data_IF_378921029790
#
_entry.id   IF_378921029790
#
_cell.length_a   1.000
_cell.length_b   1.000
_cell.length_c   1.000
_cell.angle_alpha   90.00
_cell.angle_beta   90.00
_cell.angle_gamma   90.00
#
_symmetry.space_group_name_H-M   'P 1'
#
loop_
_entity.id
_entity.type
_entity.pdbx_description
1 polymer ?
#
# COMPACT_ATOMS: atom_id res chain seq x y z
N UNK A 1 1.54 1.48 24.82
CA UNK A 1 1.33 2.09 24.09
C UNK A 1 -0.77 2.65 23.68
N UNK A 2 -1.06 3.75 24.55
CA UNK A 2 -2.65 4.46 24.20
C UNK A 2 -3.03 4.76 22.93
N UNK A 3 -3.49 4.01 22.45
CA UNK A 3 -4.15 4.64 21.19
C UNK A 3 -5.55 5.42 20.99
N UNK A 4 -4.95 6.43 20.59
CA UNK A 4 -6.61 7.13 20.32
C UNK A 4 -7.40 6.76 19.09
N UNK A 5 -8.31 6.00 19.40
CA UNK A 5 -8.80 5.41 18.29
C UNK A 5 -9.91 6.30 17.21
N UNK A 6 -10.06 7.48 18.75
CA UNK A 6 -11.15 8.10 18.17
C UNK A 6 -10.51 9.57 16.84
N UNK A 7 -9.21 9.52 17.09
CA UNK A 7 -7.93 10.41 15.98
C UNK A 7 -7.89 9.41 14.60
N UNK A 8 -7.58 7.91 15.17
CA UNK A 8 -7.39 6.82 13.92
C UNK A 8 -9.15 7.01 13.12
N UNK A 9 -9.87 7.18 13.80
CA UNK A 9 -10.99 7.34 12.88
C UNK A 9 -11.32 8.50 11.86
N UNK A 10 -10.83 9.43 12.56
CA UNK A 10 -10.69 10.98 12.11
C UNK A 10 -10.13 10.88 11.05
N UNK A 11 -9.14 10.32 11.16
CA UNK A 11 -7.70 10.55 10.10
C UNK A 11 -8.28 9.31 8.96
N UNK A 12 -9.06 8.23 9.41
CA UNK A 12 -8.92 7.29 7.76
C UNK A 12 -10.37 7.88 7.38
N UNK A 13 -11.30 8.93 7.58
CA UNK A 13 -12.47 9.58 7.02
C UNK A 13 -11.94 10.35 6.29
N UNK A 14 -10.56 11.20 6.93
CA UNK A 14 -10.07 12.49 5.77
C UNK A 14 -9.02 11.96 4.58
N UNK A 15 -8.76 10.66 4.94
CA UNK A 15 -7.80 9.29 3.62
C UNK A 15 -9.08 9.56 2.54
N UNK A 16 -10.40 9.04 2.86
CA UNK A 16 -11.56 8.42 2.08
C UNK A 16 -11.43 8.55 0.53
N UNK A 17 -11.10 9.82 -0.06
CA UNK A 17 -11.25 10.19 -1.25
C UNK A 17 -9.96 9.45 -1.86
N UNK A 18 -8.51 9.90 -1.31
CA UNK A 18 -7.52 9.26 -2.00
C UNK A 18 -7.72 7.77 -1.80
N UNK A 19 -8.03 7.30 -0.84
CA UNK A 19 -8.42 5.85 -0.71
C UNK A 19 -8.96 4.74 -1.82
N UNK A 20 -9.68 6.02 -1.92
CA UNK A 20 -10.90 5.57 -3.30
C UNK A 20 -11.06 5.65 -4.76
N UNK A 21 -9.56 6.65 -4.64
CA UNK A 21 -9.27 7.18 -5.83
C UNK A 21 -8.04 6.30 -6.13
N UNK A 22 -7.23 5.49 -5.66
CA UNK A 22 -6.41 4.60 -5.34
C UNK A 22 -6.93 3.00 -5.64
N UNK A 23 -7.95 3.01 -4.90
CA UNK A 23 -8.86 1.59 -5.40
C UNK A 23 -9.20 1.89 -7.28
N UNK A 24 -9.96 2.46 -7.45
CA UNK A 24 -10.18 2.75 -8.61
C UNK A 24 -8.91 2.84 -10.00
N UNK A 25 -7.85 3.27 -9.41
CA UNK A 25 -6.49 3.53 -10.19
C UNK A 25 -6.16 2.07 -10.34
N UNK A 26 -6.24 0.89 -9.59
CA UNK A 26 -5.83 -0.47 -9.50
C UNK A 26 -6.69 -1.59 -10.41
N UNK A 27 -8.07 -0.66 -9.96
CA UNK A 27 -8.89 -1.61 -10.57
C UNK A 27 -9.04 -0.94 -12.58
N UNK A 28 -8.85 0.51 -12.72
CA UNK A 28 -8.62 0.40 -14.15
C UNK A 28 -7.78 0.09 -14.81
N UNK A 29 -6.77 -0.88 -14.14
CA UNK A 29 -5.36 -1.53 -14.65
C UNK A 29 -5.72 -2.76 -14.74
N UNK A 30 -5.88 -3.65 -16.09
CA UNK A 30 -6.36 -4.88 -16.32
C UNK A 30 -5.08 -5.54 -15.78
N UNK A 31 -5.77 -6.93 -14.97
CA UNK A 31 -4.43 -7.95 -14.31
C UNK A 31 -4.37 -8.91 -14.82
N UNK A 32 -5.16 -9.39 -15.70
CA UNK A 32 -5.58 -11.39 -16.06
C UNK A 32 -4.30 -11.38 -16.10
N UNK A 33 -4.31 -12.82 -15.69
CA UNK A 33 -3.23 -13.55 -15.71
C UNK A 33 -1.69 -13.05 -16.89
N UNK A 34 -0.54 -13.39 -16.12
CA UNK A 34 0.49 -12.67 -16.52
C UNK A 34 0.56 -11.26 -16.71
N UNK A 35 -0.10 -10.32 -16.81
CA UNK A 35 -0.23 -8.94 -16.84
C UNK A 35 -0.29 -8.37 -15.38
N UNK A 36 -0.11 -9.22 -13.84
CA UNK A 36 -0.11 -8.65 -12.99
C UNK A 36 0.92 -7.21 -12.56
N UNK A 37 1.91 -7.21 -13.27
CA UNK A 37 2.95 -6.47 -13.24
C UNK A 37 2.96 -5.20 -12.68
N UNK A 38 1.71 -4.74 -13.63
CA UNK A 38 1.33 -2.89 -13.79
C UNK A 38 1.04 -2.70 -12.50
N UNK A 39 -0.17 -3.30 -11.92
CA UNK A 39 -0.75 -3.35 -10.81
C UNK A 39 0.25 -3.03 -10.08
N UNK A 40 0.86 -4.16 -9.29
CA UNK A 40 1.96 -4.25 -8.37
C UNK A 40 2.66 -3.22 -8.67
N UNK A 41 3.43 -2.72 -9.71
CA UNK A 41 4.16 -1.38 -10.08
C UNK A 41 3.41 -0.18 -9.52
N UNK A 42 1.95 -0.33 -9.79
CA UNK A 42 0.65 0.96 -9.32
C UNK A 42 0.70 0.92 -7.46
N UNK A 43 1.00 -0.15 -7.26
CA UNK A 43 0.56 -0.64 -5.40
C UNK A 43 2.04 0.00 -4.34
N UNK A 44 3.21 -0.33 -5.47
CA UNK A 44 4.46 0.30 -4.97
C UNK A 44 4.49 1.36 -4.56
N UNK A 45 4.33 1.92 -6.06
CA UNK A 45 3.95 3.61 -5.69
C UNK A 45 3.28 4.30 -4.70
N UNK A 46 2.57 3.69 -4.61
CA UNK A 46 1.41 3.89 -3.33
C UNK A 46 2.31 3.68 -1.84
N UNK A 47 2.63 2.36 -1.61
CA UNK A 47 3.66 2.03 -0.53
C UNK A 47 4.69 3.04 -0.20
N UNK A 48 5.04 3.76 -1.67
CA UNK A 48 6.24 4.45 -1.46
C UNK A 48 5.98 5.96 -1.05
N UNK A 49 5.03 6.52 -1.19
CA UNK A 49 3.71 7.42 -0.81
C UNK A 49 3.27 7.39 0.51
N UNK A 50 2.81 6.45 1.00
CA UNK A 50 2.29 6.19 2.36
C UNK A 50 3.40 6.83 3.53
N UNK A 51 4.53 5.99 2.94
CA UNK A 51 6.05 6.00 3.70
C UNK A 51 6.64 4.83 4.35
N UNK A 52 6.16 3.35 3.80
CA UNK A 52 6.65 2.43 3.85
C UNK A 52 8.48 2.57 3.87
N UNK A 53 8.79 1.83 4.80
CA UNK A 53 10.29 1.82 5.02
C UNK A 53 11.45 1.20 3.98
N UNK A 54 10.72 0.15 3.59
CA UNK A 54 11.19 -0.64 2.68
C UNK A 54 10.04 -1.63 1.78
N UNK A 55 10.25 -1.54 0.17
CA UNK A 55 9.11 -1.93 -0.33
C UNK A 55 9.73 -2.90 -1.45
N UNK A 56 9.75 -4.11 -1.71
CA UNK A 56 10.44 -5.03 -2.61
C UNK A 56 9.40 -5.81 -3.63
N UNK A 57 9.91 -6.65 -4.56
CA UNK A 57 8.66 -6.98 -5.39
C UNK A 57 9.79 -8.38 -5.18
N UNK A 58 9.20 -9.97 -5.02
CA UNK A 58 10.23 -10.72 -5.32
C UNK A 58 9.94 -11.24 -6.57
N UNK A 59 10.87 -12.51 -6.43
CA UNK A 59 11.12 -13.04 -8.59
C UNK A 59 9.49 -13.95 -9.10
N UNK A 60 8.76 -13.76 -7.61
CA UNK A 60 7.64 -14.37 -7.83
C UNK A 60 6.36 -12.87 -8.57
N UNK A 61 7.00 -12.12 -8.30
CA UNK A 61 6.18 -10.79 -8.20
C UNK A 61 4.64 -10.64 -7.20
N UNK A 62 5.06 -10.97 -5.69
CA UNK A 62 4.66 -10.39 -4.56
C UNK A 62 5.45 -9.33 -4.26
N UNK A 63 4.65 -8.58 -3.82
CA UNK A 63 4.95 -7.15 -3.08
C UNK A 63 5.30 -6.88 -2.00
N UNK A 64 6.03 -6.55 -1.02
CA UNK A 64 6.45 -6.98 0.27
C UNK A 64 6.72 -5.40 0.41
N UNK A 65 5.94 -5.59 1.63
CA UNK A 65 6.30 -3.83 2.12
C UNK A 65 6.60 -3.99 3.84
N UNK A 66 7.47 -3.09 4.03
CA UNK A 66 7.78 -3.49 5.63
C UNK A 66 7.88 -2.08 6.51
N UNK A 67 7.33 -2.10 7.66
CA UNK A 67 7.05 -0.75 8.02
C UNK A 67 7.84 -1.00 9.92
N UNK A 68 8.75 0.17 10.19
CA UNK A 68 9.69 -0.73 11.22
C UNK A 68 11.11 -0.66 10.96
N UNK A 69 11.91 0.12 11.73
CA UNK A 69 13.32 -0.64 11.13
C UNK A 69 14.06 -1.26 12.39
N UNK A 70 13.16 -2.42 12.86
CA UNK A 70 13.20 -3.20 14.07
C UNK A 70 14.36 -4.48 13.85
N UNK A 71 15.38 -4.43 15.05
CA UNK A 71 16.46 -5.81 14.69
C UNK A 71 15.42 -6.88 14.81
N UNK A 72 15.72 -7.68 13.59
CA UNK A 72 15.24 -9.29 13.96
C UNK A 72 15.71 -9.95 14.90
N UNK A 73 15.13 -10.10 16.06
CA UNK A 73 15.66 -10.44 17.10
C UNK A 73 16.44 -12.10 17.00
#
# INVERSE_FOLDING_TARGET
>A
MNIDFHNVLAKSKNYQSQMSAFLRDMIAIPSESCGEEKVIQRIKQEMEVVGFDRVEIDPMGNLLGYIGTGSHL
#
